data_IF_423404747016
#
_entry.id   IF_423404747016
#
_cell.length_a   1.000
_cell.length_b   1.000
_cell.length_c   1.000
_cell.angle_alpha   90.00
_cell.angle_beta   90.00
_cell.angle_gamma   90.00
#
_symmetry.space_group_name_H-M   'P 1'
#
loop_
_entity.id
_entity.type
_entity.pdbx_description
1 polymer ?
#
# COMPACT_ATOMS: atom_id res chain seq x y z
N UNK A 1 -35.01 26.44 -37.90
CA UNK A 1 -36.44 26.81 -37.91
C UNK A 1 -37.64 26.24 -39.14
N UNK A 2 -37.02 25.25 -39.51
CA UNK A 2 -38.45 24.57 -41.03
C UNK A 2 -38.60 23.66 -40.09
N UNK A 3 -38.39 22.92 -38.98
CA UNK A 3 -39.26 21.85 -38.29
C UNK A 3 -40.37 22.63 -37.18
N UNK A 4 -40.58 24.02 -37.46
CA UNK A 4 -41.64 24.71 -36.80
C UNK A 4 -43.22 24.94 -37.57
N UNK A 5 -42.30 25.03 -38.80
CA UNK A 5 -43.43 25.61 -39.39
C UNK A 5 -44.52 24.03 -40.36
N UNK A 6 -43.81 23.16 -40.55
CA UNK A 6 -43.78 21.63 -40.53
C UNK A 6 -45.19 21.44 -39.68
N UNK A 7 -44.72 21.81 -38.49
CA UNK A 7 -45.22 21.34 -37.32
C UNK A 7 -46.80 21.99 -37.09
N UNK A 8 -46.27 22.82 -37.40
CA UNK A 8 -47.96 24.23 -37.27
C UNK A 8 -48.67 24.20 -38.82
N UNK A 9 -48.03 23.66 -39.60
CA UNK A 9 -48.28 23.20 -41.06
C UNK A 9 -49.65 22.06 -41.25
N UNK A 10 -49.04 21.06 -40.17
CA UNK A 10 -49.22 19.77 -39.79
C UNK A 10 -50.70 20.16 -39.40
N UNK A 11 -50.59 20.71 -37.85
CA UNK A 11 -51.74 20.93 -37.00
C UNK A 11 -52.64 21.53 -37.55
N UNK A 12 -52.56 22.92 -38.41
CA UNK A 12 -53.40 23.49 -39.26
C UNK A 12 -54.48 22.61 -40.14
N UNK A 13 -53.37 21.94 -40.94
CA UNK A 13 -54.25 21.18 -41.98
C UNK A 13 -55.37 19.85 -41.49
N UNK A 14 -54.83 19.42 -40.11
CA UNK A 14 -55.47 18.46 -39.35
C UNK A 14 -56.68 19.31 -39.03
N UNK A 15 -56.91 20.20 -38.22
CA UNK A 15 -57.95 21.23 -38.30
C UNK A 15 -59.03 21.30 -39.19
N UNK A 16 -58.21 21.57 -40.31
CA UNK A 16 -59.06 22.34 -41.27
C UNK A 16 -59.66 20.47 -41.98
N UNK A 17 -58.97 19.47 -41.92
CA UNK A 17 -59.66 18.35 -42.28
C UNK A 17 -60.93 17.67 -41.34
N UNK A 18 -60.99 18.11 -40.00
CA UNK A 18 -61.66 17.67 -39.34
C UNK A 18 -63.15 18.73 -39.61
N UNK A 19 -63.11 19.93 -39.43
CA UNK A 19 -63.77 21.32 -39.88
C UNK A 19 -63.94 20.99 -41.14
N UNK A 20 -63.40 20.43 -42.15
CA UNK A 20 -64.29 20.02 -43.60
C UNK A 20 -65.79 19.25 -43.34
N UNK A 21 -65.53 18.04 -42.02
CA UNK A 21 -66.41 16.97 -42.25
C UNK A 21 -67.79 18.09 -41.58
N UNK A 22 -67.88 19.38 -41.54
CA UNK A 22 -69.02 19.95 -40.49
C UNK A 22 -69.58 20.89 -41.55
N UNK A 23 -69.11 21.16 -42.95
CA UNK A 23 -69.51 21.98 -43.95
C UNK A 23 -70.75 21.22 -44.35
N UNK A 24 -71.91 22.19 -44.68
CA UNK A 24 -72.85 21.88 -45.78
C UNK A 24 -72.17 21.37 -47.22
N UNK A 25 -71.62 20.39 -47.34
CA UNK A 25 -71.42 19.74 -49.01
C UNK A 25 -71.70 18.33 -49.28
N UNK A 26 -71.68 17.99 -50.36
CA UNK A 26 -72.22 16.48 -50.30
C UNK A 26 -70.80 15.58 -50.07
N UNK A 27 -71.38 14.32 -49.13
CA UNK A 27 -70.84 13.16 -48.70
C UNK A 27 -69.36 13.35 -49.38
N UNK A 28 -69.21 13.28 -50.26
CA UNK A 28 -68.36 12.69 -51.41
C UNK A 28 -67.30 13.85 -51.41
N UNK A 29 -67.64 15.32 -51.51
CA UNK A 29 -66.77 16.22 -51.43
C UNK A 29 -66.17 16.52 -50.15
N UNK A 30 -66.99 16.24 -48.62
CA UNK A 30 -66.69 16.14 -47.83
C UNK A 30 -65.65 15.34 -47.68
N UNK A 31 -65.45 13.89 -48.48
CA UNK A 31 -64.53 12.37 -47.91
C UNK A 31 -63.24 13.27 -48.62
N UNK A 32 -63.25 13.50 -49.71
CA UNK A 32 -62.43 14.21 -50.88
C UNK A 32 -61.14 15.27 -50.13
N UNK A 33 -61.85 16.25 -49.61
CA UNK A 33 -61.53 17.21 -48.70
C UNK A 33 -60.89 16.35 -47.58
N UNK A 34 -61.10 15.73 -46.71
CA UNK A 34 -60.55 14.95 -45.68
C UNK A 34 -59.58 14.71 -46.13
N UNK A 35 -59.79 13.75 -46.90
CA UNK A 35 -58.75 12.29 -47.41
C UNK A 35 -57.71 13.30 -47.54
N UNK A 36 -57.64 13.77 -48.65
CA UNK A 36 -56.55 14.90 -49.17
C UNK A 36 -55.84 16.22 -48.22
N UNK A 37 -56.54 16.61 -47.33
CA UNK A 37 -56.10 17.52 -45.99
C UNK A 37 -55.66 16.85 -44.92
N UNK A 38 -55.81 15.34 -44.82
CA UNK A 38 -55.57 14.54 -43.97
C UNK A 38 -54.13 13.94 -43.93
N UNK A 39 -54.44 13.65 -45.34
CA UNK A 39 -53.32 13.08 -46.28
C UNK A 39 -51.89 14.21 -46.12
N UNK A 40 -51.98 15.24 -46.36
CA UNK A 40 -50.88 16.29 -46.11
C UNK A 40 -50.57 16.56 -45.02
N UNK A 41 -51.54 16.58 -44.39
CA UNK A 41 -50.67 17.02 -42.68
C UNK A 41 -50.03 15.75 -42.07
N UNK A 42 -50.53 14.25 -42.61
CA UNK A 42 -49.89 13.19 -42.27
C UNK A 42 -48.39 13.56 -42.96
N UNK A 43 -48.46 13.57 -43.91
CA UNK A 43 -46.93 13.89 -45.03
C UNK A 43 -45.71 14.88 -44.28
N UNK A 44 -46.50 16.47 -43.74
CA UNK A 44 -45.89 17.22 -43.11
C UNK A 44 -45.39 16.84 -42.09
N UNK A 45 -46.22 16.18 -40.62
CA UNK A 45 -45.98 16.00 -39.66
C UNK A 45 -44.52 14.54 -39.99
N UNK A 46 -44.73 13.92 -40.75
CA UNK A 46 -43.84 13.09 -41.08
C UNK A 46 -42.30 13.60 -41.29
N UNK A 47 -42.62 14.69 -42.24
CA UNK A 47 -41.68 15.26 -42.65
C UNK A 47 -41.04 15.86 -41.43
N UNK A 48 -41.73 16.90 -40.14
CA UNK A 48 -41.22 17.07 -39.32
C UNK A 48 -40.33 16.59 -38.60
N UNK A 49 -41.07 15.44 -38.07
CA UNK A 49 -40.16 14.09 -37.26
C UNK A 49 -39.04 13.47 -37.86
N UNK A 50 -39.10 13.35 -39.15
CA UNK A 50 -38.17 12.58 -39.70
C UNK A 50 -36.78 13.72 -39.60
N UNK A 51 -36.85 15.08 -40.13
CA UNK A 51 -35.83 15.83 -39.35
C UNK A 51 -35.37 16.25 -38.30
N UNK A 52 -36.73 15.59 -36.91
CA UNK A 52 -36.11 16.07 -35.96
C UNK A 52 -35.42 14.81 -35.73
N UNK A 53 -35.37 13.67 -36.15
CA UNK A 53 -34.41 12.19 -35.91
C UNK A 53 -33.49 12.31 -35.91
N UNK A 54 -32.25 11.71 -35.22
CA UNK A 54 -31.09 11.34 -35.01
C UNK A 54 -30.49 10.64 -36.44
N UNK A 55 -29.40 10.68 -37.55
CA UNK A 55 -29.34 10.39 -38.47
C UNK A 55 -29.33 8.33 -38.22
N UNK A 56 -28.72 7.51 -37.27
CA UNK A 56 -29.04 6.27 -36.99
C UNK A 56 -30.67 5.68 -37.12
N UNK A 57 -31.71 6.61 -37.08
CA UNK A 57 -33.42 6.25 -37.53
C UNK A 57 -33.82 6.55 -38.74
N UNK A 58 -33.06 7.19 -39.32
CA UNK A 58 -33.47 7.58 -40.64
C UNK A 58 -33.19 6.76 -41.80
N UNK A 59 -32.47 5.26 -40.57
CA UNK A 59 -32.35 4.20 -41.89
C UNK A 59 -33.08 2.77 -41.35
N UNK A 60 -33.29 2.18 -41.92
CA UNK A 60 -33.48 2.06 -43.42
C UNK A 60 -34.41 2.81 -44.27
N UNK A 61 -33.99 4.05 -45.13
CA UNK A 61 -35.07 4.19 -46.17
C UNK A 61 -35.30 3.39 -47.12
N UNK A 62 -36.67 2.63 -47.98
CA UNK A 62 -37.83 4.25 -47.65
C UNK A 62 -38.60 4.02 -46.52
N UNK A 63 -38.35 2.61 -45.83
CA UNK A 63 -39.26 2.28 -44.45
C UNK A 63 -39.30 2.63 -43.31
N UNK A 64 -38.42 3.48 -43.20
CA UNK A 64 -38.58 4.74 -41.67
C UNK A 64 -39.37 5.40 -41.88
N UNK A 65 -39.39 6.58 -42.98
CA UNK A 65 -40.53 7.29 -43.10
C UNK A 65 -41.95 6.51 -43.47
N UNK A 66 -41.83 5.82 -44.49
CA UNK A 66 -43.07 5.27 -44.64
C UNK A 66 -43.51 4.23 -43.57
N UNK A 67 -43.31 3.92 -42.24
CA UNK A 67 -43.76 3.37 -41.35
C UNK A 67 -44.52 4.29 -40.42
N UNK A 68 -43.88 6.02 -40.74
CA UNK A 68 -44.30 6.86 -39.13
C UNK A 68 -46.01 7.50 -40.40
N UNK A 69 -45.99 7.06 -41.54
CA UNK A 69 -46.32 8.12 -42.58
C UNK A 69 -47.82 6.97 -42.39
N UNK A 70 -47.58 6.08 -42.01
CA UNK A 70 -48.53 4.85 -42.62
C UNK A 70 -49.59 4.97 -41.41
N UNK A 71 -48.38 5.28 -39.94
CA UNK A 71 -49.38 5.43 -38.60
C UNK A 71 -50.03 6.38 -38.66
N UNK A 72 -49.57 7.45 -38.60
CA UNK A 72 -50.33 8.74 -38.66
C UNK A 72 -51.61 8.75 -39.14
N UNK A 73 -51.50 8.33 -40.66
CA UNK A 73 -52.56 8.54 -42.20
C UNK A 73 -53.80 7.22 -41.44
N UNK A 74 -53.37 6.08 -41.40
CA UNK A 74 -54.11 4.99 -40.98
C UNK A 74 -55.15 5.32 -39.79
N UNK A 75 -54.24 5.47 -38.80
CA UNK A 75 -55.15 5.91 -37.42
C UNK A 75 -55.32 7.52 -36.81
N UNK A 76 -56.24 7.97 -37.68
CA UNK A 76 -56.18 9.41 -37.38
C UNK A 76 -56.36 9.52 -36.02
N UNK A 77 -55.95 10.61 -35.06
CA UNK A 77 -55.86 11.66 -33.52
C UNK A 77 -54.84 10.34 -32.93
N UNK A 78 -55.04 8.92 -32.70
CA UNK A 78 -54.20 8.05 -32.39
C UNK A 78 -52.84 7.98 -32.77
N UNK A 79 -52.63 7.57 -34.36
CA UNK A 79 -51.59 7.59 -34.85
C UNK A 79 -50.81 9.01 -34.63
N UNK A 80 -51.73 10.04 -34.85
CA UNK A 80 -50.56 11.54 -34.94
C UNK A 80 -50.11 11.18 -33.17
N UNK A 81 -50.74 11.27 -32.36
CA UNK A 81 -50.71 11.09 -30.90
C UNK A 81 -49.51 10.26 -30.44
N UNK A 82 -50.26 9.57 -31.00
CA UNK A 82 -48.49 8.20 -30.56
C UNK A 82 -46.98 8.41 -31.21
N UNK A 83 -47.05 9.03 -32.56
CA UNK A 83 -46.23 9.35 -33.06
C UNK A 83 -45.04 10.83 -32.34
N UNK A 84 -45.84 11.55 -31.86
CA UNK A 84 -45.57 12.83 -31.08
C UNK A 84 -45.08 12.52 -29.43
N UNK A 85 -46.01 11.62 -28.82
CA UNK A 85 -45.68 11.13 -27.64
C UNK A 85 -44.50 10.11 -27.66
N UNK A 86 -43.66 9.59 -28.84
CA UNK A 86 -42.88 8.12 -28.78
C UNK A 86 -41.69 9.28 -28.94
N UNK A 87 -41.71 10.40 -29.63
CA UNK A 87 -40.61 11.10 -30.17
C UNK A 87 -40.42 12.10 -28.74
N UNK A 88 -41.13 12.31 -27.81
CA UNK A 88 -40.77 13.50 -26.85
C UNK A 88 -39.54 13.17 -25.45
N UNK A 89 -40.18 11.52 -25.25
CA UNK A 89 -39.29 11.08 -23.96
C UNK A 89 -37.80 10.47 -25.00
N UNK A 90 -37.81 9.90 -26.22
CA UNK A 90 -36.82 9.86 -27.28
C UNK A 90 -35.64 11.08 -27.19
N UNK A 91 -36.17 12.16 -27.40
CA UNK A 91 -35.43 13.49 -27.36
C UNK A 91 -35.16 14.29 -26.37
N UNK A 92 -35.69 13.89 -25.58
CA UNK A 92 -35.25 14.70 -23.64
C UNK A 92 -35.04 13.87 -22.54
N UNK A 93 -34.67 12.09 -22.87
CA UNK A 93 -34.39 11.61 -22.15
C UNK A 93 -32.88 11.52 -21.99
N UNK A 94 -32.08 11.33 -21.02
CA UNK A 94 -30.60 11.23 -21.05
C UNK A 94 -30.32 9.51 -21.14
N UNK A 95 -29.68 9.22 -22.22
CA UNK A 95 -29.87 7.94 -22.91
C UNK A 95 -28.82 7.21 -21.89
N UNK A 96 -28.96 6.28 -21.32
CA UNK A 96 -27.65 6.00 -20.47
C UNK A 96 -26.79 5.38 -21.85
N UNK A 97 -25.72 5.76 -21.84
CA UNK A 97 -24.66 5.34 -22.85
C UNK A 97 -24.06 3.95 -22.29
N UNK A 98 -24.42 2.80 -23.03
CA UNK A 98 -23.75 1.83 -22.61
C UNK A 98 -22.18 1.59 -22.51
N UNK A 99 -22.20 1.21 -21.33
CA UNK A 99 -20.57 1.29 -21.01
C UNK A 99 -19.76 0.14 -22.15
N UNK A 100 -19.24 0.30 -22.90
CA UNK A 100 -18.48 0.03 -24.27
C UNK A 100 -17.98 -0.69 -23.09
N UNK A 101 -17.97 -2.51 -23.20
CA UNK A 101 -16.89 -3.14 -22.50
C UNK A 101 -15.75 -3.02 -22.90
N UNK A 102 -15.72 -2.85 -24.31
CA UNK A 102 -14.10 -3.39 -24.84
C UNK A 102 -14.25 -2.06 -26.16
N UNK A 103 -13.04 -1.21 -25.62
CA UNK A 103 -12.21 -0.31 -26.43
C UNK A 103 -10.78 -0.70 -26.99
N UNK A 104 -10.96 -1.02 -28.31
CA UNK A 104 -9.62 -1.54 -28.88
C UNK A 104 -8.86 -0.10 -28.85
N UNK A 105 -8.42 -0.16 -27.99
CA UNK A 105 -6.75 0.92 -28.21
C UNK A 105 -5.58 -0.17 -28.88
N UNK A 106 -5.10 0.63 -30.04
CA UNK A 106 -3.75 -0.16 -31.10
C UNK A 106 -2.84 0.06 -30.12
N UNK A 107 -1.90 -1.36 -30.59
CA UNK A 107 -0.67 -1.26 -29.30
C UNK A 107 0.16 -0.02 -29.79
N UNK A 108 0.59 0.19 -28.21
CA UNK A 108 1.14 1.59 -27.72
C UNK A 108 2.59 1.46 -28.40
N UNK A 109 3.52 2.05 -29.13
CA UNK A 109 4.26 1.80 -29.78
C UNK A 109 5.26 1.08 -27.90
N UNK A 110 6.33 0.08 -27.84
CA UNK A 110 6.98 -0.29 -27.36
C UNK A 110 7.96 0.22 -27.22
N UNK A 111 8.86 0.52 -25.88
CA UNK A 111 10.15 1.22 -25.83
C UNK A 111 11.31 -0.14 -26.30
N UNK A 112 11.91 0.39 -27.29
CA UNK A 112 13.34 0.06 -27.84
C UNK A 112 14.04 -1.03 -27.06
N UNK A 113 13.98 -0.95 -25.54
CA UNK A 113 14.31 -1.82 -24.61
C UNK A 113 13.37 -1.87 -23.48
N UNK A 114 13.21 -2.92 -22.91
CA UNK A 114 12.29 -3.21 -21.78
C UNK A 114 13.04 -2.52 -20.76
N UNK A 115 11.85 -1.38 -20.24
CA UNK A 115 12.29 -0.93 -19.08
C UNK A 115 12.18 -2.06 -18.09
N UNK A 116 13.08 -2.47 -17.30
CA UNK A 116 12.99 -2.80 -15.88
C UNK A 116 12.37 -2.12 -15.01
N UNK A 117 11.55 -3.11 -15.28
CA UNK A 117 10.30 -2.62 -13.72
C UNK A 117 11.08 -1.97 -12.71
N UNK A 118 11.69 -1.26 -11.99
CA UNK A 118 12.05 -0.38 -10.82
C UNK A 118 10.53 -0.59 -10.20
N UNK A 119 10.31 -1.86 -9.94
CA UNK A 119 9.20 -2.57 -8.53
C UNK A 119 9.96 -2.10 -7.98
N UNK A 120 10.16 -0.91 -7.14
CA UNK A 120 10.48 -0.39 -5.97
C UNK A 120 10.48 -1.80 -4.55
N UNK A 121 11.13 -2.64 -4.91
CA UNK A 121 11.62 -3.44 -4.23
C UNK A 121 11.01 -3.35 -2.83
N UNK A 122 9.45 -3.89 -2.06
CA UNK A 122 9.10 -4.24 -0.94
C UNK A 122 10.58 -5.20 -0.43
N UNK A 123 10.92 -5.07 0.26
CA UNK A 123 12.96 -5.37 0.36
C UNK A 123 12.57 -6.13 1.84
N UNK A 124 11.47 -7.23 1.97
CA UNK A 124 12.04 -8.45 3.13
C UNK A 124 13.96 -8.91 3.42
N UNK A 125 13.98 -8.49 4.20
CA UNK A 125 15.17 -8.41 4.78
C UNK A 125 16.28 -9.21 4.12
N UNK A 126 15.87 -10.49 3.92
CA UNK A 126 16.95 -11.42 2.89
C UNK A 126 16.79 -10.83 1.78
N UNK A 127 15.54 -10.19 1.02
CA UNK A 127 15.63 -9.50 -0.94
C UNK A 127 16.89 -8.98 -0.81
N UNK A 128 17.53 -8.04 0.37
CA UNK A 128 18.47 -7.12 0.59
C UNK A 128 20.43 -7.45 0.20
N UNK A 129 20.36 -8.43 0.58
CA UNK A 129 21.61 -10.06 1.17
C UNK A 129 21.45 -10.37 -0.54
N UNK A 130 20.76 -10.81 -1.20
CA UNK A 130 20.60 -11.49 -2.64
C UNK A 130 20.89 -10.42 -3.45
N UNK A 131 20.22 -9.44 -3.68
CA UNK A 131 20.72 -8.07 -4.71
C UNK A 131 21.91 -7.66 -3.82
N UNK A 132 23.12 -7.80 -3.21
CA UNK A 132 24.46 -7.58 -2.98
C UNK A 132 24.75 -9.08 -3.62
N UNK A 133 24.38 -9.87 -3.53
CA UNK A 133 24.80 -11.28 -3.51
C UNK A 133 25.23 -11.54 -5.30
N UNK A 134 24.06 -11.05 -6.21
CA UNK A 134 23.84 -11.91 -7.02
C UNK A 134 23.31 -10.51 -8.25
N UNK A 135 23.54 -9.30 -7.97
CA UNK A 135 22.89 -8.59 -8.99
C UNK A 135 24.25 -7.93 -9.92
N UNK A 136 24.15 -7.88 -11.02
CA UNK A 136 25.22 -8.00 -12.34
C UNK A 136 25.68 -6.55 -11.74
N UNK A 137 24.46 -5.42 -11.82
CA UNK A 137 25.26 -4.18 -11.64
C UNK A 137 25.35 -3.38 -10.42
N UNK A 138 26.40 -2.75 -10.39
CA UNK A 138 27.14 -2.39 -9.52
C UNK A 138 25.86 -1.22 -8.51
N UNK A 139 25.23 -0.48 -9.66
CA UNK A 139 24.46 0.12 -8.95
C UNK A 139 22.94 0.01 -8.24
N UNK A 140 22.58 -0.91 -9.07
CA UNK A 140 21.56 -1.88 -7.87
C UNK A 140 21.94 -2.16 -6.63
N UNK A 141 23.05 -2.84 -6.40
CA UNK A 141 23.91 -2.54 -5.40
C UNK A 141 24.41 -2.04 -4.29
N UNK A 142 24.86 -0.54 -5.13
CA UNK A 142 24.65 0.45 -4.11
C UNK A 142 22.76 1.15 -3.86
N UNK A 143 22.20 1.21 -4.31
CA UNK A 143 20.67 1.11 -3.90
C UNK A 143 20.44 0.52 -3.01
N UNK A 144 20.68 -1.09 -3.19
CA UNK A 144 20.48 -1.45 -1.89
C UNK A 144 20.74 -1.32 -0.72
N UNK A 145 22.25 -0.93 -0.64
CA UNK A 145 23.21 -0.31 0.25
C UNK A 145 22.31 1.37 1.05
N UNK A 146 21.82 2.39 0.00
CA UNK A 146 20.88 3.23 0.43
C UNK A 146 19.82 2.63 1.05
N UNK A 147 18.96 1.52 0.84
CA UNK A 147 17.69 1.39 1.04
C UNK A 147 17.89 0.90 2.88
N UNK A 148 19.14 0.10 3.29
CA UNK A 148 19.58 -0.32 4.50
C UNK A 148 19.36 1.08 5.72
N UNK A 149 19.67 2.30 5.25
CA UNK A 149 19.67 3.64 5.79
C UNK A 149 17.92 3.63 7.22
N UNK A 150 17.08 3.56 6.33
CA UNK A 150 15.55 3.11 7.27
C UNK A 150 15.57 1.86 7.87
N UNK A 151 16.55 0.65 7.93
CA UNK A 151 16.45 -0.76 8.77
C UNK A 151 16.82 -0.14 10.01
N UNK A 152 16.83 -0.84 11.04
CA UNK A 152 17.33 -1.18 12.92
C UNK A 152 18.50 -1.54 11.68
N UNK A 153 19.82 -1.44 13.18
CA UNK A 153 20.83 -1.23 13.07
C UNK A 153 21.68 -2.26 12.75
N UNK A 154 21.15 -3.44 13.94
CA UNK A 154 21.05 -5.10 14.02
C UNK A 154 20.82 -5.81 12.38
N UNK A 155 19.93 -5.32 11.75
CA UNK A 155 19.81 -5.47 10.40
C UNK A 155 20.46 -5.26 9.40
N UNK A 156 20.67 -3.84 9.31
CA UNK A 156 21.36 -3.05 8.61
C UNK A 156 22.87 -3.80 8.22
N UNK A 157 23.68 -3.22 9.56
CA UNK A 157 24.76 -4.11 9.79
C UNK A 157 25.54 -5.31 9.16
N UNK A 158 24.61 -6.57 9.22
CA UNK A 158 25.30 -7.62 8.22
C UNK A 158 25.20 -7.27 6.82
N UNK A 159 24.23 -6.38 6.23
CA UNK A 159 24.29 -6.40 5.02
C UNK A 159 25.52 -5.46 4.78
N UNK A 160 26.07 -4.75 5.39
CA UNK A 160 26.76 -3.44 4.64
C UNK A 160 28.25 -4.19 5.55
N UNK A 161 28.15 -5.16 6.21
CA UNK A 161 29.31 -6.17 6.57
C UNK A 161 29.68 -7.03 4.76
N UNK A 162 28.58 -7.51 4.89
CA UNK A 162 28.67 -8.12 3.81
C UNK A 162 29.70 -7.26 2.39
N UNK A 163 29.42 -5.91 2.14
CA UNK A 163 29.40 -5.55 0.96
C UNK A 163 30.64 -4.91 0.95
N UNK A 164 31.08 -5.18 1.99
CA UNK A 164 32.88 -4.94 2.16
C UNK A 164 33.57 -5.65 1.41
N UNK A 165 32.95 -7.03 1.17
CA UNK A 165 34.19 -7.87 0.04
C UNK A 165 33.01 -7.39 -1.24
N UNK A 166 32.20 -6.19 -1.82
CA UNK A 166 31.50 -6.24 -3.21
C UNK A 166 32.76 -6.04 -4.17
N UNK A 167 33.06 -6.77 -5.42
CA UNK A 167 33.77 -6.61 -7.10
C UNK A 167 33.58 -5.00 -7.12
N UNK A 168 33.12 -4.06 -6.72
CA UNK A 168 32.87 -2.67 -7.27
C UNK A 168 33.45 -1.52 -6.08
N UNK A 169 34.51 -0.89 -6.47
CA UNK A 169 35.37 -0.10 -5.22
C UNK A 169 34.29 0.91 -4.76
N UNK A 170 33.02 1.48 -5.72
CA UNK A 170 31.92 2.67 -4.99
C UNK A 170 31.06 2.07 -3.65
N UNK A 171 30.81 0.56 -4.15
CA UNK A 171 30.17 -0.24 -3.09
C UNK A 171 30.61 -0.37 -1.94
N UNK A 172 31.96 -0.91 -1.93
CA UNK A 172 32.73 -0.82 -1.20
C UNK A 172 32.85 0.24 -0.05
N UNK A 173 33.51 1.43 -1.04
CA UNK A 173 33.75 2.64 -0.06
C UNK A 173 32.57 3.30 0.47
N UNK A 174 31.34 2.84 -0.13
CA UNK A 174 29.79 3.03 0.68
C UNK A 174 29.60 2.34 1.84
N UNK A 175 29.63 1.24 1.83
CA UNK A 175 29.49 0.49 2.88
C UNK A 175 30.54 0.62 4.11
N UNK A 176 31.53 0.86 3.66
CA UNK A 176 32.90 1.35 5.20
C UNK A 176 32.02 2.47 5.30
N UNK A 177 32.17 3.72 4.86
CA UNK A 177 31.21 5.14 5.43
C UNK A 177 30.31 5.04 5.95
N UNK A 178 29.19 4.01 5.96
CA UNK A 178 28.10 3.84 6.53
C UNK A 178 28.37 2.77 7.92
N UNK A 179 29.34 2.31 7.96
CA UNK A 179 29.84 1.48 9.09
C UNK A 179 30.49 2.63 9.91
N UNK A 180 31.57 3.09 9.45
CA UNK A 180 32.35 3.98 10.40
C UNK A 180 31.20 5.19 10.74
N UNK A 181 30.44 5.82 9.51
CA UNK A 181 29.05 6.60 10.29
C UNK A 181 28.79 6.24 12.05
N UNK A 182 27.73 4.71 11.94
CA UNK A 182 27.38 4.22 12.80
C UNK A 182 28.15 4.09 14.16
N UNK A 183 29.22 3.70 13.87
CA UNK A 183 30.19 3.60 14.94
C UNK A 183 30.73 5.06 15.30
N UNK A 184 31.02 6.09 14.83
CA UNK A 184 31.39 7.40 14.70
C UNK A 184 30.23 8.06 15.51
N UNK A 185 28.80 7.63 15.33
CA UNK A 185 27.62 8.25 15.68
C UNK A 185 27.60 7.60 17.38
N UNK A 186 28.12 6.33 17.53
CA UNK A 186 27.61 5.62 19.01
C UNK A 186 28.82 6.30 19.82
N UNK A 187 30.23 6.84 19.01
CA UNK A 187 31.62 6.96 20.25
C UNK A 187 31.11 8.41 20.42
N UNK A 188 30.31 9.35 19.53
CA UNK A 188 30.54 10.48 19.72
C UNK A 188 29.18 10.65 21.37
N UNK A 189 28.35 9.40 21.69
CA UNK A 189 27.26 9.96 22.23
C UNK A 189 28.04 8.69 23.65
N UNK A 190 29.24 7.98 23.38
CA UNK A 190 29.92 7.69 24.62
C UNK A 190 30.87 8.73 25.40
N UNK A 191 31.23 9.61 24.13
CA UNK A 191 32.21 10.93 24.69
C UNK A 191 31.19 11.91 25.13
N UNK A 192 30.07 12.37 24.82
CA UNK A 192 28.86 13.03 25.82
C UNK A 192 28.89 12.66 26.76
N UNK A 193 28.56 11.46 27.11
CA UNK A 193 27.94 10.65 28.23
C UNK A 193 29.02 11.12 29.45
N UNK A 194 30.44 10.53 28.74
CA UNK A 194 31.64 10.32 29.50
C UNK A 194 31.75 11.95 30.03
N UNK A 195 31.57 13.24 29.52
CA UNK A 195 32.06 14.27 29.56
C UNK A 195 30.71 15.03 30.80
N UNK A 196 29.71 14.52 30.86
CA UNK A 196 28.69 14.61 31.32
C UNK A 196 28.91 13.49 32.65
N UNK A 197 29.19 12.63 32.51
CA UNK A 197 29.48 12.11 34.01
C UNK A 197 30.87 12.48 35.04
N UNK A 198 32.07 13.53 34.58
CA UNK A 198 33.13 14.62 35.11
C UNK A 198 32.15 15.13 35.55
N UNK A 199 31.09 16.00 35.21
CA UNK A 199 30.30 17.13 35.73
C UNK A 199 29.49 16.68 37.02
N UNK A 200 29.11 15.84 36.95
CA UNK A 200 27.88 14.90 37.72
C UNK A 200 28.80 14.66 39.22
N UNK A 201 27.79 14.53 39.72
CA UNK A 201 28.25 13.92 41.91
C UNK A 201 27.82 12.26 41.32
N UNK A 202 29.02 11.93 42.16
CA UNK A 202 28.66 10.33 42.47
C UNK A 202 27.51 9.87 42.86
N UNK A 203 26.49 10.59 43.61
CA UNK A 203 25.46 10.35 44.36
C UNK A 203 23.83 10.37 43.09
N UNK A 204 23.89 11.07 41.83
CA UNK A 204 23.67 11.43 41.00
C UNK A 204 24.00 10.68 39.61
N UNK A 205 25.24 9.89 39.61
CA UNK A 205 26.08 9.53 38.29
C UNK A 205 24.94 8.28 37.48
N UNK A 206 23.77 7.74 38.48
CA UNK A 206 23.51 6.77 38.43
C UNK A 206 22.82 6.12 36.70
N UNK A 207 21.98 7.47 36.40
CA UNK A 207 20.99 7.81 35.25
C UNK A 207 22.44 7.83 33.53
N UNK A 208 23.47 8.64 34.27
CA UNK A 208 24.23 8.27 33.06
C UNK A 208 25.48 7.20 33.23
N UNK A 209 25.93 6.35 33.78
CA UNK A 209 26.24 4.89 34.15
C UNK A 209 25.26 4.45 33.05
N UNK A 210 23.61 4.48 33.32
CA UNK A 210 23.23 3.83 32.63
C UNK A 210 23.36 4.05 30.94
N UNK A 211 23.17 5.21 30.78
CA UNK A 211 23.65 5.38 29.19
C UNK A 211 24.98 5.16 29.09
N UNK A 212 25.68 5.15 29.91
CA UNK A 212 27.23 4.77 29.56
C UNK A 212 27.09 2.91 28.76
N UNK A 213 26.62 2.02 29.81
CA UNK A 213 26.14 0.84 29.38
C UNK A 213 25.25 0.63 28.18
N UNK A 214 24.35 1.31 28.05
CA UNK A 214 23.63 1.33 26.58
C UNK A 214 24.45 1.19 25.58
N UNK A 215 25.45 2.77 25.45
CA UNK A 215 25.90 3.22 24.34
C UNK A 215 26.94 1.99 24.05
N UNK A 216 27.82 1.33 25.40
CA UNK A 216 28.77 0.83 24.81
C UNK A 216 28.33 -0.93 24.40
N UNK A 217 27.20 -1.21 24.71
CA UNK A 217 26.19 -2.68 24.37
C UNK A 217 25.77 -2.17 23.24
N UNK A 218 25.29 -1.19 22.87
CA UNK A 218 24.97 -1.34 21.17
C UNK A 218 26.09 -1.30 20.59
N UNK A 219 27.41 -1.22 20.88
CA UNK A 219 28.62 -1.30 19.91
C UNK A 219 29.05 -2.59 19.57
N UNK A 220 28.87 -3.47 20.69
CA UNK A 220 29.00 -4.83 20.84
C UNK A 220 27.57 -5.84 20.54
N UNK A 221 26.32 -5.52 20.54
CA UNK A 221 25.17 -5.77 20.01
C UNK A 221 24.94 -5.40 18.69
N UNK A 222 25.14 -4.59 17.63
CA UNK A 222 25.28 -4.10 16.50
C UNK A 222 26.68 -5.08 15.44
N UNK A 223 27.49 -5.78 16.59
CA UNK A 223 28.75 -6.12 15.98
C UNK A 223 29.67 -5.26 15.29
N UNK A 224 30.06 -4.46 15.91
CA UNK A 224 30.59 -3.01 15.52
C UNK A 224 32.08 -3.25 15.98
N UNK A 225 32.11 -3.63 16.99
CA UNK A 225 32.98 -4.06 17.77
C UNK A 225 33.49 -5.79 17.68
N UNK A 226 35.16 -5.94 17.47
CA UNK A 226 35.22 -7.59 17.27
C UNK A 226 36.42 -7.54 18.04
N UNK A 227 37.00 -8.91 18.32
CA UNK A 227 38.24 -9.14 18.84
C UNK A 227 38.23 -8.49 19.98
N UNK A 228 39.67 -8.21 20.56
CA UNK A 228 39.97 -7.20 21.52
C UNK A 228 38.81 -6.55 21.70
N UNK A 229 38.79 -6.02 21.00
CA UNK A 229 37.77 -4.43 21.28
C UNK A 229 36.12 -4.95 21.60
N UNK A 230 35.90 -5.99 21.43
CA UNK A 230 34.77 -6.49 21.75
C UNK A 230 34.68 -6.48 22.67
N UNK A 231 35.75 -7.12 23.76
CA UNK A 231 36.26 -7.97 25.30
C UNK A 231 36.41 -6.18 25.86
N UNK A 232 37.34 -5.60 25.71
CA UNK A 232 36.49 -4.48 25.90
C UNK A 232 35.67 -3.22 26.00
N UNK A 233 34.60 -3.77 25.38
CA UNK A 233 33.31 -2.95 24.48
C UNK A 233 32.33 -3.29 25.76
N UNK A 234 32.63 -4.69 25.82
CA UNK A 234 31.82 -5.34 27.19
C UNK A 234 32.15 -5.51 28.37
N UNK A 235 33.40 -4.94 28.76
CA UNK A 235 33.84 -5.03 30.31
C UNK A 235 33.64 -3.20 30.63
N UNK A 236 33.63 -2.20 29.60
CA UNK A 236 33.15 -0.93 29.87
C UNK A 236 31.64 -1.09 29.67
N UNK A 237 31.00 -1.77 29.05
CA UNK A 237 29.55 -1.50 29.65
C UNK A 237 29.11 -2.58 30.43
N UNK A 238 29.71 -3.38 31.12
CA UNK A 238 29.46 -4.03 32.35
C UNK A 238 29.69 -3.30 33.56
N UNK A 239 30.79 -2.61 33.66
CA UNK A 239 31.29 -1.67 34.53
C UNK A 239 30.20 -0.53 35.21
N UNK A 240 29.73 0.28 33.92
CA UNK A 240 28.96 1.20 33.87
C UNK A 240 27.80 0.35 34.22
N UNK A 241 26.82 -1.03 33.81
CA UNK A 241 25.50 -1.18 34.25
C UNK A 241 25.90 -1.43 36.40
N UNK A 242 26.98 -1.88 36.32
CA UNK A 242 27.27 -2.24 37.51
C UNK A 242 27.41 -0.87 38.49
N UNK A 243 28.01 0.26 37.98
CA UNK A 243 27.88 1.31 38.66
C UNK A 243 26.46 1.89 38.75
N UNK A 244 25.63 2.08 37.59
CA UNK A 244 23.91 2.13 37.14
C UNK A 244 22.96 1.34 38.71
N UNK A 245 23.47 0.37 38.93
CA UNK A 245 22.57 -0.21 39.77
C UNK A 245 22.80 -0.07 40.93
N UNK A 246 24.66 -0.27 41.55
CA UNK A 246 24.66 0.68 42.47
C UNK A 246 24.36 1.54 43.23
N UNK A 247 23.75 2.53 41.99
CA UNK A 247 23.36 3.93 42.54
C UNK A 247 21.92 3.99 42.39
N UNK A 248 21.49 2.64 41.96
CA UNK A 248 19.57 2.28 42.54
C UNK A 248 19.14 2.64 41.32
N UNK A 249 19.54 2.31 39.94
CA UNK A 249 19.12 2.40 38.70
C UNK A 249 18.37 0.86 38.79
N UNK A 250 17.30 1.20 37.85
CA UNK A 250 16.28 -0.79 38.05
C UNK A 250 16.14 -1.22 37.06
N UNK A 251 15.47 -2.30 37.03
CA UNK A 251 14.89 -2.85 35.93
C UNK A 251 15.26 -3.06 34.59
N UNK A 252 14.84 -2.06 33.87
CA UNK A 252 15.99 -2.02 32.24
C UNK A 252 17.33 -2.61 32.22
N UNK A 253 17.64 -1.74 33.31
CA UNK A 253 19.33 -2.12 33.57
C UNK A 253 19.71 -3.41 34.00
N UNK A 254 18.76 -3.51 35.01
CA UNK A 254 19.40 -5.42 35.38
C UNK A 254 19.12 -6.14 34.31
N UNK A 255 18.28 -6.08 33.01
CA UNK A 255 18.04 -6.68 32.38
C UNK A 255 18.77 -6.47 30.87
N UNK A 256 19.73 -5.39 30.65
CA UNK A 256 20.31 -5.35 30.18
C UNK A 256 22.09 -5.62 31.07
N UNK A 257 22.08 -5.58 31.70
CA UNK A 257 23.56 -6.18 32.58
C UNK A 257 23.30 -7.61 32.53
N UNK A 258 22.01 -8.45 32.20
CA UNK A 258 21.95 -9.55 32.61
C UNK A 258 22.07 -10.33 30.96
N UNK A 259 21.85 -9.35 30.22
CA UNK A 259 22.44 -9.74 28.35
C UNK A 259 23.68 -9.50 28.44
N UNK A 260 24.11 -8.75 29.10
CA UNK A 260 26.01 -8.07 28.82
C UNK A 260 26.79 -9.80 29.72
N UNK A 261 25.93 -9.72 30.91
CA UNK A 261 26.85 -11.05 31.38
C UNK A 261 26.44 -12.35 30.45
N UNK A 262 25.67 -12.76 29.69
CA UNK A 262 25.48 -13.80 28.89
C UNK A 262 26.19 -13.51 27.70
N UNK A 263 26.51 -12.63 27.12
CA UNK A 263 27.50 -12.40 25.91
C UNK A 263 29.01 -12.80 26.30
N UNK A 264 29.23 -12.11 27.58
CA UNK A 264 30.59 -12.48 27.81
C UNK A 264 31.20 -14.17 28.66
N UNK A 265 29.52 -14.66 28.49
CA UNK A 265 29.54 -16.30 29.14
C UNK A 265 29.34 -16.45 30.60
N UNK A 266 29.23 -15.45 30.89
CA UNK A 266 29.11 -15.18 32.58
C UNK A 266 27.64 -15.61 33.54
N UNK A 267 27.84 -16.96 33.32
CA UNK A 267 25.78 -17.38 33.12
C UNK A 267 25.20 -17.78 34.63
N UNK A 268 26.05 -17.63 35.29
CA UNK A 268 25.43 -17.71 36.68
C UNK A 268 25.00 -16.10 37.47
N UNK A 269 26.23 -15.40 36.72
CA UNK A 269 25.66 -14.11 36.93
C UNK A 269 24.70 -13.68 36.10
N UNK A 270 24.57 -13.85 35.33
CA UNK A 270 23.18 -13.81 34.22
C UNK A 270 21.88 -14.52 34.57
N UNK A 271 22.19 -15.18 35.52
CA UNK A 271 20.94 -15.90 36.00
C UNK A 271 20.13 -15.24 37.36
N UNK A 272 21.63 -14.55 37.99
CA UNK A 272 21.12 -13.58 39.43
C UNK A 272 20.59 -12.66 38.78
N UNK A 273 20.71 -11.80 37.99
CA UNK A 273 20.42 -10.65 37.41
C UNK A 273 19.26 -10.45 36.65
N UNK A 274 18.80 -11.60 35.67
CA UNK A 274 17.39 -11.93 35.51
C UNK A 274 16.65 -12.23 36.76
N UNK A 275 16.72 -13.07 37.29
CA UNK A 275 15.57 -13.41 38.60
C UNK A 275 15.60 -11.72 38.95
N UNK A 276 16.78 -11.11 39.81
CA UNK A 276 16.66 -9.51 39.94
C UNK A 276 15.56 -8.66 39.30
N UNK A 277 15.62 -8.54 38.05
CA UNK A 277 15.51 -8.20 37.26
C UNK A 277 13.59 -8.52 37.41
N UNK A 278 13.12 -9.57 37.15
CA UNK A 278 12.00 -10.74 37.68
C UNK A 278 11.28 -9.83 38.82
N UNK A 279 11.90 -9.79 40.08
CA UNK A 279 11.87 -9.51 41.03
C UNK A 279 11.72 -7.71 41.30
N UNK A 280 12.58 -6.91 40.53
CA UNK A 280 11.62 -6.10 40.18
C UNK A 280 10.47 -5.36 39.18
N UNK A 281 10.03 -6.49 39.23
CA UNK A 281 9.02 -6.09 38.42
C UNK A 281 8.86 -6.03 36.55
N UNK A 282 9.95 -6.75 36.49
CA UNK A 282 9.82 -6.68 34.81
C UNK A 282 8.90 -7.78 34.32
N UNK A 283 8.15 -7.58 33.24
CA UNK A 283 7.64 -8.60 32.66
C UNK A 283 7.79 -9.63 31.98
N UNK A 284 7.37 -10.95 32.50
CA UNK A 284 8.02 -12.62 32.61
C UNK A 284 8.25 -12.24 30.94
N UNK A 285 6.74 -12.27 30.18
CA UNK A 285 7.24 -12.30 28.70
C UNK A 285 8.16 -11.64 27.87
N UNK A 286 9.28 -10.71 28.38
CA UNK A 286 10.51 -9.79 28.26
C UNK A 286 11.77 -10.95 28.75
N UNK A 287 11.19 -11.74 29.84
CA UNK A 287 12.69 -12.62 30.24
C UNK A 287 12.82 -13.80 29.63
N UNK A 288 12.09 -14.67 29.03
CA UNK A 288 11.47 -15.32 28.92
C UNK A 288 12.49 -15.94 27.70
N UNK A 289 12.85 -15.24 26.40
CA UNK A 289 13.89 -15.53 25.86
C UNK A 289 15.26 -15.51 26.30
N UNK A 290 15.41 -14.69 27.24
CA UNK A 290 16.58 -14.22 27.86
C UNK A 290 17.06 -15.63 28.94
N UNK A 291 16.04 -16.70 29.87
CA UNK A 291 16.06 -17.72 30.31
C UNK A 291 16.34 -18.59 29.35
N UNK A 292 15.61 -18.78 28.06
CA UNK A 292 15.72 -19.83 27.44
C UNK A 292 17.15 -20.14 26.52
N UNK A 293 17.62 -18.53 26.41
CA UNK A 293 19.72 -18.36 26.04
C UNK A 293 20.13 -18.66 27.05
N UNK A 294 19.78 -18.78 28.25
CA UNK A 294 20.52 -19.21 29.45
C UNK A 294 20.48 -20.61 29.59
N UNK A 295 19.29 -20.90 29.49
CA UNK A 295 19.56 -22.76 29.59
C UNK A 295 20.10 -23.31 28.23
N UNK A 296 20.03 -22.66 27.23
CA UNK A 296 20.93 -23.15 26.02
C UNK A 296 22.48 -23.45 26.37
N UNK A 297 23.34 -22.28 26.81
CA UNK A 297 24.36 -22.05 27.28
C UNK A 297 24.52 -22.73 28.57
N UNK A 298 23.65 -23.18 29.55
CA UNK A 298 24.43 -23.38 30.60
C UNK A 298 24.00 -25.70 30.16
N UNK A 299 23.41 -25.97 28.86
CA UNK A 299 23.53 -26.62 28.44
C UNK A 299 22.27 -27.68 29.36
N UNK A 300 20.97 -26.61 29.49
CA UNK A 300 19.48 -27.49 30.29
C UNK A 300 18.28 -27.28 29.23
N UNK A 301 18.97 -27.93 28.39
CA UNK A 301 17.87 -27.61 26.89
C UNK A 301 16.72 -28.21 27.44
N UNK A 302 16.48 -29.49 28.10
CA UNK A 302 15.19 -29.96 28.86
C UNK A 302 14.18 -28.67 29.22
N UNK A 303 14.79 -27.66 29.47
CA UNK A 303 14.03 -26.23 30.25
C UNK A 303 13.52 -25.56 29.07
N UNK A 304 13.62 -25.32 27.95
CA UNK A 304 13.68 -24.49 26.52
C UNK A 304 12.00 -24.47 26.04
N UNK A 305 11.79 -25.93 26.09
CA UNK A 305 10.51 -25.96 25.25
C UNK A 305 9.50 -25.42 26.19
N UNK A 306 9.79 -25.49 27.86
CA UNK A 306 8.36 -24.89 28.62
C UNK A 306 8.55 -23.40 28.74
N UNK A 307 9.91 -22.63 28.76
CA UNK A 307 10.14 -21.47 28.53
C UNK A 307 9.24 -20.85 27.27
N UNK A 308 9.86 -21.32 26.22
CA UNK A 308 9.38 -21.01 24.88
C UNK A 308 7.79 -21.10 24.70
N UNK A 309 6.91 -22.30 25.82
CA UNK A 309 5.56 -22.16 25.74
C UNK A 309 4.96 -21.31 26.85
N UNK A 310 5.35 -20.66 27.65
CA UNK A 310 5.32 -19.60 28.23
C UNK A 310 5.02 -18.31 27.46
N UNK A 311 5.56 -18.02 26.76
CA UNK A 311 5.77 -16.44 25.73
C UNK A 311 4.11 -16.51 25.14
N UNK A 312 3.49 -14.93 24.87
CA UNK A 312 2.63 -14.60 24.18
C UNK A 312 2.48 -15.27 23.21
N UNK A 313 1.59 -15.11 22.99
CA UNK A 313 0.53 -16.50 21.78
C UNK A 313 1.31 -15.91 20.00
N UNK A 314 1.08 -14.15 20.20
CA UNK A 314 1.59 -13.10 19.49
C UNK A 314 2.83 -13.54 18.95
N UNK A 315 3.83 -13.25 20.12
CA UNK A 315 5.39 -13.50 19.87
C UNK A 315 5.71 -14.86 19.43
N UNK A 316 5.25 -15.93 19.71
CA UNK A 316 5.30 -17.28 19.51
C UNK A 316 5.02 -17.33 17.79
N UNK A 317 4.45 -16.86 17.43
CA UNK A 317 3.79 -16.82 15.67
C UNK A 317 4.35 -15.75 15.21
N UNK A 318 5.70 -15.04 15.69
CA UNK A 318 5.61 -13.73 14.90
C UNK A 318 7.51 -14.46 14.70
N UNK A 319 8.21 -14.16 13.15
CA UNK A 319 9.70 -14.38 13.67
C UNK A 319 10.19 -13.39 14.48
N UNK A 320 11.75 -13.92 14.80
CA UNK A 320 12.82 -15.23 15.02
C UNK A 320 11.67 -16.49 15.74
N UNK A 321 10.69 -15.78 16.67
CA UNK A 321 10.19 -17.12 17.61
C UNK A 321 9.36 -18.25 16.96
N UNK A 322 8.42 -18.07 16.18
CA UNK A 322 7.49 -18.79 15.01
C UNK A 322 9.16 -20.08 14.80
N UNK A 323 9.88 -19.84 14.33
CA UNK A 323 10.94 -21.10 13.47
C UNK A 323 11.38 -21.62 15.00
N UNK A 324 11.79 -21.23 15.93
CA UNK A 324 12.47 -21.64 17.09
C UNK A 324 11.75 -22.65 17.60
N UNK A 325 10.24 -22.19 18.30
CA UNK A 325 9.22 -22.50 18.48
C UNK A 325 9.12 -24.15 17.72
N UNK A 326 9.06 -24.06 16.64
CA UNK A 326 8.90 -25.35 15.89
C UNK A 326 10.33 -25.84 15.99
N UNK A 327 11.63 -25.79 16.14
CA UNK A 327 12.71 -26.66 16.34
C UNK A 327 12.47 -27.31 17.26
N UNK A 328 12.35 -26.57 18.26
CA UNK A 328 12.28 -27.42 19.82
C UNK A 328 11.36 -28.35 20.12
N UNK A 329 10.17 -27.88 19.28
CA UNK A 329 9.34 -29.02 19.46
C UNK A 329 8.61 -30.05 18.70
N UNK A 330 9.85 -30.18 17.71
CA UNK A 330 10.26 -30.74 16.41
C UNK A 330 11.40 -32.38 17.09
N UNK A 331 12.25 -32.13 18.12
CA UNK A 331 13.26 -32.39 18.67
C UNK A 331 13.33 -33.26 20.30
#
# INVERSE_FOLDING_TARGET
MISKWLFSGAVLLEAGSWASLWLDAPQMHQLLVFTFSHGLACLMLCGAVWLLLPARYRAPLPWSPLFIFSLAFFVPVIGTLGVVASIFPALYLPRKRDQQAWRSVGIPSLPFRAQAQTRTPIFADGGLQDVLRHAPDPDQRLAALLATRRMPGKDAVPILKLALGDPSDDVRLLAYSMLDKQESDINLHIQMALEQLAGVSPRTAGPVHSMLARWYWELAYLGLAQGSVLEHVLNQASEHAEQGLAAGEGGELLLLAGRIALERGENERAEALLHEAERNGLGEAQLLPFHAELAFEAGRYHEIPGLLARLPEETRQRPPFAELVRSWNES
#
